data_IF_363576326439
#
_entry.id   IF_363576326439
#
_cell.length_a   1.000
_cell.length_b   1.000
_cell.length_c   1.000
_cell.angle_alpha   90.00
_cell.angle_beta   90.00
_cell.angle_gamma   90.00
#
_symmetry.space_group_name_H-M   'P 1'
#
loop_
_entity.id
_entity.type
_entity.pdbx_description
1 polymer ?
#
# COMPACT_ATOMS: atom_id res chain seq x y z
N UNK A 1 -2.33 77.71 43.26
CA UNK A 1 -2.80 77.25 42.02
C UNK A 1 -1.49 76.71 41.26
N UNK A 2 -0.39 77.43 40.69
CA UNK A 2 0.62 77.37 39.64
C UNK A 2 1.47 75.91 40.39
N UNK A 3 1.80 75.35 41.68
CA UNK A 3 1.79 74.35 41.63
C UNK A 3 1.20 73.23 40.77
N UNK A 4 0.11 72.86 41.04
CA UNK A 4 -0.68 72.07 40.66
C UNK A 4 -0.59 72.06 39.41
N UNK A 5 -0.75 72.69 38.39
CA UNK A 5 -0.59 72.49 36.82
C UNK A 5 1.04 72.00 36.62
N UNK A 6 2.12 72.67 37.64
CA UNK A 6 2.94 71.98 37.05
C UNK A 6 3.12 70.49 37.15
N UNK A 7 3.02 70.21 38.66
CA UNK A 7 2.80 68.29 39.23
C UNK A 7 2.03 67.79 38.13
N UNK A 8 0.93 68.27 37.67
CA UNK A 8 0.18 67.69 36.52
C UNK A 8 0.98 67.54 35.20
N UNK A 9 1.92 67.99 34.75
CA UNK A 9 2.34 68.44 33.68
C UNK A 9 3.72 67.41 33.83
N UNK A 10 3.63 67.16 34.59
CA UNK A 10 5.37 66.19 35.29
C UNK A 10 4.78 64.55 35.37
N UNK A 11 3.74 64.83 36.05
CA UNK A 11 3.21 62.96 35.80
C UNK A 11 2.54 62.55 34.58
N UNK A 12 2.64 63.87 33.87
CA UNK A 12 1.61 63.15 32.26
C UNK A 12 3.15 63.19 31.31
N UNK A 13 4.08 64.13 31.81
CA UNK A 13 5.15 63.80 30.86
C UNK A 13 6.07 62.61 31.34
N UNK A 14 5.97 61.94 32.45
CA UNK A 14 6.37 60.36 32.85
C UNK A 14 5.75 59.53 32.49
N UNK A 15 4.26 59.72 32.27
CA UNK A 15 3.73 59.07 31.48
C UNK A 15 3.65 58.64 30.60
N UNK A 16 3.92 59.87 29.64
CA UNK A 16 4.31 59.57 28.36
C UNK A 16 5.33 58.95 28.01
N UNK A 17 6.64 58.87 29.28
CA UNK A 17 7.84 58.62 28.69
C UNK A 17 8.15 57.06 29.17
N UNK A 18 6.80 56.47 30.22
CA UNK A 18 6.54 55.32 30.36
C UNK A 18 6.25 54.35 29.46
N UNK A 19 5.04 54.76 28.41
CA UNK A 19 4.70 54.54 27.17
C UNK A 19 5.43 53.81 26.18
N UNK A 20 6.38 55.32 25.77
CA UNK A 20 7.32 55.00 25.09
C UNK A 20 8.58 54.14 25.29
N UNK A 21 8.62 53.88 26.28
CA UNK A 21 9.70 52.75 26.76
C UNK A 21 9.51 51.30 26.44
N UNK A 22 8.37 51.41 27.04
CA UNK A 22 6.70 50.18 27.17
C UNK A 22 6.91 50.03 26.15
N UNK A 23 6.47 50.99 24.65
CA UNK A 23 6.21 50.45 23.42
C UNK A 23 7.17 49.95 22.37
N UNK A 24 8.48 50.56 23.21
CA UNK A 24 9.69 50.75 22.53
C UNK A 24 10.57 49.45 23.28
N UNK A 25 10.29 48.64 24.07
CA UNK A 25 10.66 47.32 25.05
C UNK A 25 9.68 46.50 24.08
N UNK A 26 8.55 46.45 23.89
CA UNK A 26 7.47 45.82 23.52
C UNK A 26 8.44 45.34 21.77
N UNK A 27 8.32 46.45 20.87
CA UNK A 27 8.84 46.75 19.81
C UNK A 27 10.24 45.77 19.27
N UNK A 28 10.94 45.98 20.37
CA UNK A 28 12.31 45.57 20.66
C UNK A 28 12.18 44.20 20.64
N UNK A 29 11.23 43.71 21.58
CA UNK A 29 10.88 42.70 21.93
C UNK A 29 10.61 41.39 21.16
N UNK A 30 9.50 42.36 20.01
CA UNK A 30 8.96 41.76 18.62
C UNK A 30 9.71 41.76 17.62
N UNK A 31 11.02 42.80 17.42
CA UNK A 31 11.67 42.62 16.39
C UNK A 31 12.83 41.57 16.91
N UNK A 32 13.33 41.43 18.19
CA UNK A 32 14.48 40.19 18.19
C UNK A 32 13.55 38.50 18.40
N UNK A 33 12.23 38.56 18.71
CA UNK A 33 11.66 36.97 18.07
C UNK A 33 11.57 36.97 16.61
N UNK A 34 11.92 38.40 15.61
CA UNK A 34 11.50 37.51 13.72
C UNK A 34 12.77 38.14 13.27
N UNK A 35 13.78 38.44 14.11
CA UNK A 35 15.18 38.42 13.32
C UNK A 35 15.84 37.03 14.04
N UNK A 36 15.34 36.51 12.70
CA UNK A 36 15.81 34.82 12.54
C UNK A 36 17.61 34.89 12.74
N UNK A 37 17.86 33.78 12.97
CA UNK A 37 19.57 33.46 12.51
C UNK A 37 19.84 32.51 11.30
N UNK A 38 20.63 33.28 10.80
CA UNK A 38 21.08 32.17 9.09
C UNK A 38 21.95 30.71 9.91
N UNK A 39 21.24 29.40 9.22
CA UNK A 39 21.48 28.09 9.94
C UNK A 39 21.39 27.52 8.49
N UNK A 40 22.71 26.82 8.58
CA UNK A 40 22.84 25.83 7.32
C UNK A 40 22.16 24.55 8.30
N UNK A 41 20.95 24.23 7.73
CA UNK A 41 19.95 22.80 7.62
C UNK A 41 20.21 21.63 6.45
N UNK A 42 20.30 20.44 7.37
CA UNK A 42 20.11 19.38 6.14
C UNK A 42 18.48 19.02 5.94
N UNK A 43 18.20 18.82 4.99
CA UNK A 43 16.77 18.14 4.22
C UNK A 43 16.91 17.15 3.96
N UNK A 44 15.99 16.13 3.88
CA UNK A 44 16.01 14.91 3.55
C UNK A 44 15.44 15.06 2.23
N UNK A 45 15.50 14.85 1.20
CA UNK A 45 14.70 14.37 0.09
C UNK A 45 15.11 12.81 -0.36
N UNK A 46 14.05 12.40 -1.22
CA UNK A 46 14.48 11.47 -2.43
C UNK A 46 14.93 11.39 -3.48
N UNK A 47 16.24 11.26 -3.77
CA UNK A 47 16.84 10.46 -4.66
C UNK A 47 16.24 9.61 -5.97
N UNK A 48 15.47 9.57 -7.02
CA UNK A 48 14.71 8.00 -7.76
C UNK A 48 15.88 7.68 -8.10
N UNK A 49 16.94 8.06 -8.62
CA UNK A 49 18.11 7.69 -9.33
C UNK A 49 19.01 6.32 -7.92
N UNK A 50 19.41 6.94 -6.96
CA UNK A 50 19.98 6.19 -6.03
C UNK A 50 18.83 5.48 -5.30
N UNK A 51 17.63 5.36 -4.89
CA UNK A 51 16.60 5.47 -4.11
C UNK A 51 16.79 5.50 -2.69
N UNK A 52 17.24 6.04 -1.86
CA UNK A 52 17.65 6.50 -0.58
C UNK A 52 16.95 8.05 -0.36
N UNK A 53 17.24 8.24 0.97
CA UNK A 53 17.21 9.58 1.42
C UNK A 53 18.46 10.34 0.93
N UNK A 54 18.91 11.20 0.52
CA UNK A 54 19.99 12.01 0.66
C UNK A 54 19.75 13.46 1.57
N UNK A 55 20.70 13.58 2.77
CA UNK A 55 20.61 15.08 2.93
C UNK A 55 21.09 16.42 1.75
N UNK A 56 20.36 17.24 1.70
CA UNK A 56 20.75 18.70 1.21
C UNK A 56 20.72 19.67 1.87
N UNK A 57 22.01 20.48 1.70
CA UNK A 57 22.27 22.14 2.64
C UNK A 57 21.84 22.32 2.35
N UNK A 58 20.92 23.57 3.51
CA UNK A 58 20.47 25.13 2.65
C UNK A 58 20.57 25.66 3.94
N UNK A 59 21.04 27.31 3.53
CA UNK A 59 21.12 28.17 4.81
C UNK A 59 19.83 28.62 4.54
N UNK A 60 18.82 28.24 6.08
CA UNK A 60 17.39 29.56 6.00
C UNK A 60 17.86 30.01 7.12
N UNK A 61 17.21 30.85 7.00
CA UNK A 61 16.67 32.37 8.47
C UNK A 61 15.85 31.53 9.02
N UNK A 62 16.68 31.03 10.31
CA UNK A 62 15.59 30.20 11.76
C UNK A 62 15.00 30.94 12.74
N UNK A 63 13.72 31.25 12.63
CA UNK A 63 13.70 32.05 14.08
C UNK A 63 13.92 31.57 15.66
N UNK A 64 14.08 31.97 16.69
CA UNK A 64 14.50 32.08 17.81
C UNK A 64 13.57 30.97 18.62
N UNK A 65 12.86 30.66 17.74
CA UNK A 65 11.34 29.94 18.65
C UNK A 65 11.62 28.56 17.96
N UNK A 66 11.72 27.72 18.54
CA UNK A 66 11.96 26.21 18.08
C UNK A 66 10.42 25.41 17.30
N UNK A 67 9.62 25.82 17.37
CA UNK A 67 7.91 25.60 16.98
C UNK A 67 8.28 26.25 15.35
N UNK A 68 8.61 27.61 15.50
CA UNK A 68 8.61 28.36 14.52
C UNK A 68 9.58 28.29 13.51
N UNK A 69 11.15 27.69 14.04
CA UNK A 69 11.61 26.75 13.14
C UNK A 69 11.21 24.96 12.63
N UNK A 70 10.60 24.72 13.04
CA UNK A 70 9.94 23.34 12.78
C UNK A 70 9.40 23.79 11.22
N UNK A 71 8.27 24.93 11.74
CA UNK A 71 7.55 24.84 10.55
C UNK A 71 8.05 25.38 9.34
N UNK A 72 9.31 26.30 9.76
CA UNK A 72 9.62 27.29 9.02
C UNK A 72 10.72 26.31 7.60
N UNK A 73 11.24 25.32 8.55
CA UNK A 73 12.01 23.93 8.01
C UNK A 73 11.20 23.12 7.13
N UNK A 74 9.72 22.59 7.71
CA UNK A 74 8.51 21.96 7.05
C UNK A 74 8.48 22.44 5.82
N UNK A 75 8.17 23.86 5.60
CA UNK A 75 8.03 24.40 4.36
C UNK A 75 8.54 24.46 3.72
N UNK A 76 9.68 24.62 3.81
CA UNK A 76 11.12 24.46 3.01
C UNK A 76 11.65 23.49 2.35
N UNK A 77 11.25 22.09 3.34
CA UNK A 77 11.30 20.71 2.56
C UNK A 77 10.18 20.41 1.56
N UNK A 78 9.35 21.27 1.66
CA UNK A 78 8.04 21.13 0.03
C UNK A 78 9.09 21.31 -0.95
N UNK A 79 9.91 22.02 -0.85
CA UNK A 79 10.38 22.72 -2.18
C UNK A 79 12.23 22.08 -2.33
N UNK A 80 11.91 21.30 -3.15
CA UNK A 80 13.47 21.06 -3.42
C UNK A 80 14.53 21.71 -4.09
N UNK A 81 16.12 21.24 -3.78
CA UNK A 81 16.33 22.66 -4.51
C UNK A 81 17.15 21.86 -5.75
N UNK A 82 17.00 20.81 -5.90
CA UNK A 82 17.31 20.26 -7.33
C UNK A 82 15.96 19.62 -7.85
N UNK A 83 15.66 20.02 -9.21
CA UNK A 83 14.54 19.43 -10.05
C UNK A 83 14.42 18.30 -10.06
N UNK A 84 15.44 17.23 -9.74
CA UNK A 84 15.42 16.04 -9.63
C UNK A 84 14.98 14.72 -8.36
N UNK A 85 15.08 15.58 -7.34
CA UNK A 85 15.04 15.25 -5.98
C UNK A 85 13.35 15.49 -5.29
N UNK A 86 12.94 14.61 -4.65
CA UNK A 86 11.25 14.59 -4.65
C UNK A 86 11.22 15.06 -3.32
N UNK A 87 10.29 15.72 -2.75
CA UNK A 87 9.93 16.08 -1.62
C UNK A 87 9.07 15.06 -0.72
N UNK A 88 9.48 14.18 0.28
CA UNK A 88 8.73 13.74 1.21
C UNK A 88 7.10 14.13 1.63
N UNK A 89 7.04 14.95 1.41
CA UNK A 89 5.58 16.37 1.57
C UNK A 89 5.04 16.64 0.65
N UNK A 90 3.65 16.06 0.56
CA UNK A 90 2.43 17.27 -0.20
C UNK A 90 2.73 18.55 0.09
N UNK A 91 2.77 19.28 -1.34
CA UNK A 91 2.03 20.82 -1.55
C UNK A 91 1.70 21.25 -0.27
N UNK A 92 0.31 20.86 0.06
CA UNK A 92 -0.93 21.11 0.86
C UNK A 92 -1.04 20.53 2.26
N UNK A 93 0.21 19.98 2.56
CA UNK A 93 0.74 19.29 3.84
C UNK A 93 0.73 20.59 5.09
N UNK A 94 -0.26 20.67 6.02
CA UNK A 94 0.06 21.70 7.06
C UNK A 94 0.56 21.17 8.35
N UNK A 95 1.44 21.97 9.20
CA UNK A 95 1.53 22.00 10.51
C UNK A 95 0.18 22.27 11.39
N UNK A 96 -0.67 21.78 12.08
CA UNK A 96 -1.57 22.49 12.79
C UNK A 96 -1.05 22.53 14.38
N UNK A 97 -0.18 21.66 14.79
CA UNK A 97 0.59 21.84 15.71
C UNK A 97 1.80 21.31 16.10
N UNK A 98 2.76 22.10 17.18
CA UNK A 98 4.16 21.06 17.57
C UNK A 98 4.22 21.12 18.97
N UNK A 99 4.42 20.40 19.39
CA UNK A 99 5.10 20.56 20.57
C UNK A 99 6.27 19.71 20.82
N UNK A 100 7.45 20.08 21.54
CA UNK A 100 8.66 19.69 21.87
C UNK A 100 9.26 19.37 23.55
N UNK A 101 9.28 18.33 23.89
CA UNK A 101 9.21 18.19 25.10
C UNK A 101 10.54 16.79 25.37
N UNK A 102 11.02 17.24 25.86
CA UNK A 102 12.16 16.08 26.25
C UNK A 102 13.34 15.31 24.84
N UNK A 103 12.95 15.87 23.93
CA UNK A 103 13.63 15.54 22.40
C UNK A 103 12.73 15.20 21.74
N UNK A 104 11.91 14.93 21.88
CA UNK A 104 10.00 14.57 21.00
C UNK A 104 9.65 15.95 20.61
N UNK A 105 9.92 15.44 19.40
CA UNK A 105 8.72 16.41 18.73
C UNK A 105 7.56 15.85 17.93
N UNK A 106 6.53 15.96 19.04
CA UNK A 106 4.82 15.62 18.90
C UNK A 106 4.85 16.69 17.12
N UNK A 107 4.27 16.41 16.29
CA UNK A 107 3.96 17.06 15.19
C UNK A 107 2.79 16.88 14.84
N UNK A 108 1.75 17.35 14.57
CA UNK A 108 0.36 17.23 14.21
C UNK A 108 0.11 17.60 12.48
N UNK A 109 0.23 16.88 11.75
CA UNK A 109 -0.25 17.63 10.20
C UNK A 109 -1.74 17.11 9.88
N UNK A 110 -2.26 17.86 8.44
CA UNK A 110 -3.17 18.03 8.52
C UNK A 110 -3.50 16.43 7.18
N UNK A 111 -4.31 16.04 7.42
CA UNK A 111 -4.95 14.72 6.13
C UNK A 111 -4.01 14.81 4.74
N UNK A 112 -3.60 16.10 4.36
CA UNK A 112 -2.96 16.12 3.24
C UNK A 112 -1.49 15.72 3.32
N UNK A 113 -1.44 15.28 4.22
CA UNK A 113 0.14 14.43 4.41
C UNK A 113 0.19 13.14 3.92
N UNK A 114 -1.28 12.64 4.50
CA UNK A 114 -1.22 11.13 3.79
C UNK A 114 -1.91 10.48 2.45
N UNK A 115 -2.54 11.94 1.55
CA UNK A 115 -2.86 11.55 0.60
C UNK A 115 -1.44 11.15 -0.50
N UNK A 116 -1.90 9.23 -1.54
CA UNK A 116 -0.84 9.28 -2.20
C UNK A 116 -1.76 8.73 -3.33
N UNK A 117 -1.16 8.91 -4.49
CA UNK A 117 -1.50 8.36 -5.80
C UNK A 117 -1.93 7.03 -5.71
N UNK A 118 -0.81 6.39 -5.31
CA UNK A 118 -0.82 4.88 -5.26
C UNK A 118 0.14 4.79 -3.93
N UNK A 119 -0.46 3.49 -3.07
CA UNK A 119 -0.54 3.02 -1.83
C UNK A 119 1.17 2.38 -2.38
N UNK A 120 2.09 2.48 -1.96
CA UNK A 120 3.26 1.47 -1.51
C UNK A 120 3.98 1.83 -0.62
N UNK A 121 4.91 0.58 0.26
CA UNK A 121 5.91 0.75 1.43
C UNK A 121 6.76 1.57 1.11
N UNK A 122 7.76 1.96 0.10
CA UNK A 122 8.64 2.84 -0.52
C UNK A 122 8.29 3.91 -0.34
N UNK A 123 6.82 4.25 -0.86
CA UNK A 123 6.66 6.00 -1.46
C UNK A 123 6.20 6.23 0.08
N UNK A 124 5.40 4.95 1.20
CA UNK A 124 5.37 5.56 2.48
C UNK A 124 6.32 6.16 3.50
N UNK A 125 7.20 4.81 3.26
CA UNK A 125 9.07 5.58 4.19
C UNK A 125 9.55 6.67 3.46
N UNK A 126 9.53 6.94 2.26
CA UNK A 126 10.24 7.99 1.87
C UNK A 126 9.18 9.74 2.31
N UNK A 127 8.17 9.23 2.81
CA UNK A 127 7.15 10.73 3.27
C UNK A 127 7.66 10.18 4.71
N UNK A 128 7.66 9.59 5.71
CA UNK A 128 7.49 9.37 7.05
C UNK A 128 9.60 9.34 7.49
N UNK A 129 10.40 8.59 6.91
CA UNK A 129 11.82 8.53 7.04
C UNK A 129 12.68 10.31 6.75
N UNK A 130 11.80 10.51 5.59
CA UNK A 130 12.27 12.02 5.13
C UNK A 130 11.91 13.68 5.87
N UNK A 131 10.64 13.29 6.33
CA UNK A 131 10.62 14.09 7.37
C UNK A 131 10.89 13.75 9.02
N UNK A 132 11.43 12.80 9.74
CA UNK A 132 11.83 12.51 10.64
C UNK A 132 13.14 12.67 10.36
N UNK A 133 13.81 12.24 9.58
CA UNK A 133 15.30 13.07 8.73
C UNK A 133 15.76 14.55 9.36
N UNK A 134 14.91 15.15 8.56
CA UNK A 134 15.20 16.45 8.50
C UNK A 134 15.20 16.85 9.60
N UNK A 135 14.07 16.80 10.21
CA UNK A 135 13.82 17.60 11.59
C UNK A 135 14.85 17.08 13.05
N UNK A 136 14.90 15.84 13.26
CA UNK A 136 15.99 15.41 14.22
C UNK A 136 17.44 15.71 13.69
N UNK A 137 17.70 16.49 12.67
CA UNK A 137 18.69 17.02 12.64
C UNK A 137 18.88 18.55 13.19
N UNK A 138 17.59 18.89 13.85
CA UNK A 138 17.77 20.03 15.15
C UNK A 138 18.31 19.39 16.16
N UNK A 139 19.50 20.34 16.92
CA UNK A 139 20.01 19.77 17.96
C UNK A 139 19.30 19.46 19.12
N UNK A 140 17.29 20.05 19.14
CA UNK A 140 16.83 19.91 20.69
C UNK A 140 15.63 18.50 19.79
N UNK A 141 15.57 17.88 18.92
CA UNK A 141 14.61 17.03 18.16
C UNK A 141 15.52 16.02 18.08
N UNK A 142 15.44 14.28 18.81
CA UNK A 142 15.84 13.23 18.67
C UNK A 142 15.04 12.33 18.10
N UNK A 143 13.71 12.53 18.41
CA UNK A 143 12.68 12.08 17.69
C UNK A 143 11.40 12.71 17.14
N UNK A 144 10.61 11.88 16.11
CA UNK A 144 9.03 12.95 15.96
C UNK A 144 8.29 11.74 15.98
N UNK A 145 6.89 12.37 17.08
CA UNK A 145 6.27 11.73 16.61
C UNK A 145 5.00 12.52 16.30
N UNK A 146 4.02 11.86 15.33
CA UNK A 146 3.64 12.02 14.17
C UNK A 146 1.89 11.64 14.42
N UNK A 147 1.35 12.91 14.64
CA UNK A 147 -0.54 13.07 14.45
C UNK A 147 -0.71 13.25 13.14
N UNK A 148 -2.09 12.63 12.88
CA UNK A 148 -2.48 13.44 11.45
C UNK A 148 -4.20 13.68 12.25
N UNK A 149 -4.26 15.01 11.85
CA UNK A 149 -5.87 15.80 12.28
C UNK A 149 -6.26 15.64 13.95
N UNK A 150 -4.82 15.70 14.76
CA UNK A 150 -5.09 15.51 16.07
C UNK A 150 -5.17 13.66 17.01
N UNK A 151 -4.97 12.99 15.61
CA UNK A 151 -5.40 11.37 15.93
C UNK A 151 -3.94 11.11 15.79
N UNK A 152 -4.01 10.19 16.84
CA UNK A 152 -2.70 9.03 17.20
C UNK A 152 -3.47 8.03 16.04
N UNK A 153 -2.29 7.94 14.83
CA UNK A 153 -2.59 6.84 14.17
C UNK A 153 -1.84 5.38 14.21
N UNK A 154 -1.80 4.25 13.61
CA UNK A 154 -0.72 2.75 14.22
C UNK A 154 -0.19 3.23 13.14
N UNK A 155 -0.50 3.32 11.69
CA UNK A 155 0.44 3.59 10.51
C UNK A 155 -0.07 5.12 10.09
N UNK A 156 1.31 5.71 8.97
CA UNK A 156 1.06 6.55 8.13
C UNK A 156 0.13 6.64 7.21
N UNK A 157 -0.03 5.23 6.49
CA UNK A 157 -1.13 5.49 5.61
C UNK A 157 -0.77 4.12 5.87
N UNK A 158 -0.62 3.09 5.72
CA UNK A 158 -0.63 1.28 5.70
C UNK A 158 0.25 0.61 6.23
N UNK A 159 1.48 1.11 5.49
CA UNK A 159 2.62 0.15 5.66
C UNK A 159 3.86 0.85 7.06
N UNK A 160 4.19 2.19 7.46
CA UNK A 160 5.18 2.75 8.22
C UNK A 160 3.85 2.92 9.71
N UNK A 161 4.57 2.19 10.71
CA UNK A 161 3.90 2.75 12.04
C UNK A 161 4.29 4.41 12.43
N UNK A 162 3.51 4.84 12.99
CA UNK A 162 3.67 6.26 13.68
C UNK A 162 3.13 6.02 15.21
N UNK A 163 2.78 4.89 15.53
CA UNK A 163 2.15 5.17 17.07
C UNK A 163 3.11 5.24 18.01
N UNK A 164 4.11 5.04 17.88
CA UNK A 164 5.48 5.67 18.61
C UNK A 164 6.60 6.96 17.79
N UNK A 165 7.38 7.43 18.57
CA UNK A 165 8.44 7.99 18.16
C UNK A 165 9.50 8.01 17.31
N UNK A 166 9.16 8.35 16.25
CA UNK A 166 10.22 7.93 15.39
C UNK A 166 11.84 8.58 15.25
N UNK A 167 12.81 7.88 15.64
CA UNK A 167 14.06 8.68 15.55
C UNK A 167 14.64 8.43 14.29
N UNK A 168 16.04 9.29 13.58
CA UNK A 168 16.43 9.24 12.48
C UNK A 168 16.85 7.91 12.02
N UNK A 169 16.36 7.82 10.63
CA UNK A 169 16.55 6.71 10.15
C UNK A 169 17.65 6.81 9.16
N UNK A 170 18.56 5.54 9.45
CA UNK A 170 19.95 5.35 8.37
C UNK A 170 19.80 4.21 7.74
N UNK A 171 18.92 3.70 7.91
CA UNK A 171 18.52 2.22 7.38
C UNK A 171 18.24 2.41 5.76
N UNK A 172 18.41 1.28 4.93
CA UNK A 172 17.79 1.43 3.82
C UNK A 172 16.33 0.84 3.24
N UNK A 173 15.94 2.26 3.04
CA UNK A 173 14.74 2.20 2.87
C UNK A 173 13.57 1.10 2.40
N UNK A 174 12.65 0.55 3.26
CA UNK A 174 11.85 -0.18 2.94
C UNK A 174 11.42 -0.74 1.47
N UNK A 175 11.74 -1.80 0.87
CA UNK A 175 10.61 -2.08 -0.06
C UNK A 175 9.73 -3.34 0.33
N UNK A 176 8.26 -2.97 -0.49
CA UNK A 176 7.43 -3.79 -0.65
C UNK A 176 7.80 -5.02 -1.54
N UNK A 177 6.92 -5.97 -1.23
CA UNK A 177 6.83 -7.56 -2.03
C UNK A 177 5.59 -7.44 -2.71
N UNK A 178 5.21 -6.81 -4.08
CA UNK A 178 3.97 -7.40 -4.12
C UNK A 178 3.01 -8.91 -4.20
N UNK A 179 1.79 -8.76 -3.64
CA UNK A 179 1.22 -9.84 -3.20
C UNK A 179 -0.67 -9.48 -4.11
N UNK A 180 -0.65 -11.32 -4.40
CA UNK A 180 -2.07 -10.98 -5.15
C UNK A 180 -3.16 -11.83 -4.11
N UNK A 181 -4.08 -10.69 -3.69
CA UNK A 181 -5.46 -10.70 -3.11
C UNK A 181 -6.55 -11.50 -3.32
N UNK A 182 -7.22 -12.05 -2.89
CA UNK A 182 -8.31 -12.27 -4.25
C UNK A 182 -9.54 -11.13 -3.46
N UNK A 183 -10.53 -10.82 -4.02
CA UNK A 183 -11.40 -10.05 -3.16
C UNK A 183 -12.86 -10.51 -4.06
N UNK A 184 -14.02 -10.66 -3.28
CA UNK A 184 -15.57 -10.17 -4.17
C UNK A 184 -15.47 -9.01 -4.82
N UNK A 185 -16.02 -9.20 -5.88
CA UNK A 185 -17.21 -7.49 -6.34
C UNK A 185 -18.06 -7.67 -5.37
N UNK A 186 -18.49 -5.85 -5.49
CA UNK A 186 -19.26 -5.26 -5.17
C UNK A 186 -20.48 -6.00 -5.13
N UNK A 187 -21.15 -7.20 -5.69
CA UNK A 187 -22.41 -7.66 -6.02
C UNK A 187 -22.41 -9.32 -5.54
N UNK A 188 -21.10 -9.61 -5.28
CA UNK A 188 -21.24 -10.88 -4.77
C UNK A 188 -21.09 -11.73 -5.46
N UNK A 189 -20.90 -11.70 -6.85
CA UNK A 189 -21.10 -12.42 -8.21
C UNK A 189 -19.55 -13.28 -8.22
N UNK A 190 -17.84 -12.72 -8.09
CA UNK A 190 -17.13 -12.91 -8.94
C UNK A 190 -16.05 -12.84 -7.82
N UNK A 191 -14.73 -13.62 -7.60
CA UNK A 191 -12.87 -13.14 -7.41
C UNK A 191 -12.62 -11.87 -8.05
N UNK A 192 -12.07 -10.71 -7.65
CA UNK A 192 -11.64 -9.72 -8.51
C UNK A 192 -10.07 -9.57 -7.44
N UNK A 193 -8.88 -9.77 -8.81
CA UNK A 193 -7.45 -9.79 -8.09
C UNK A 193 -7.07 -8.42 -7.72
N UNK A 194 -6.87 -8.21 -6.87
CA UNK A 194 -6.14 -6.65 -6.15
C UNK A 194 -4.62 -7.05 -6.01
N UNK A 195 -3.76 -6.20 -6.37
CA UNK A 195 -2.35 -6.45 -6.60
C UNK A 195 -2.40 -5.09 -4.81
N UNK A 196 -1.18 -6.34 -3.88
CA UNK A 196 -0.89 -5.20 -3.27
C UNK A 196 0.37 -5.00 -2.74
N UNK A 197 0.84 -4.30 -1.83
CA UNK A 197 2.36 -4.49 -1.42
C UNK A 197 2.74 -4.65 -0.51
N UNK A 198 3.64 -5.61 0.82
CA UNK A 198 3.87 -5.94 1.88
C UNK A 198 5.49 -5.99 2.49
N UNK A 199 5.47 -5.76 4.01
CA UNK A 199 6.75 -5.91 4.08
C UNK A 199 7.40 -6.90 4.06
N UNK A 200 8.45 -7.58 3.03
CA UNK A 200 8.40 -8.40 3.19
C UNK A 200 9.06 -9.20 4.52
N UNK A 201 8.86 -10.82 4.88
CA UNK A 201 9.61 -11.80 5.76
C UNK A 201 10.15 -12.57 5.22
N UNK A 202 11.54 -12.62 6.00
CA UNK A 202 12.16 -14.16 5.70
C UNK A 202 11.97 -15.22 6.08
N UNK A 203 11.14 -15.50 7.33
CA UNK A 203 10.41 -16.62 7.57
C UNK A 203 8.94 -16.60 6.78
N UNK A 204 8.87 -18.03 6.28
CA UNK A 204 7.71 -18.49 5.21
C UNK A 204 6.25 -18.65 6.11
N UNK A 205 6.26 -18.34 7.19
CA UNK A 205 5.14 -19.10 7.69
C UNK A 205 4.55 -17.32 8.58
N UNK A 206 5.71 -16.29 9.11
CA UNK A 206 5.00 -15.30 9.00
C UNK A 206 4.61 -14.57 8.14
N UNK A 207 5.35 -14.82 6.62
CA UNK A 207 5.55 -14.25 5.65
C UNK A 207 3.61 -15.06 4.69
N UNK A 208 3.20 -15.94 4.88
CA UNK A 208 2.22 -16.08 4.95
C UNK A 208 0.99 -15.79 5.52
N UNK A 209 1.41 -15.70 7.09
CA UNK A 209 0.35 -14.90 7.84
C UNK A 209 -0.24 -13.29 7.53
N UNK A 210 1.49 -12.92 7.52
CA UNK A 210 1.62 -11.24 7.08
C UNK A 210 0.06 -11.79 5.82
N UNK A 211 -0.03 -12.18 4.73
CA UNK A 211 -0.47 -11.87 3.32
C UNK A 211 -2.06 -12.67 3.67
N UNK A 212 -1.96 -13.43 5.10
CA UNK A 212 -3.68 -13.86 5.28
C UNK A 212 -3.95 -12.63 6.18
N UNK A 213 -3.86 -11.61 6.78
CA UNK A 213 -3.52 -10.64 7.62
C UNK A 213 -4.42 -9.49 6.51
N UNK A 214 -3.60 -9.22 5.75
CA UNK A 214 -3.40 -8.44 4.29
C UNK A 214 -5.23 -8.14 3.99
N UNK A 215 -5.43 -10.04 3.92
CA UNK A 215 -6.62 -10.47 3.37
C UNK A 215 -7.97 -10.01 4.11
N UNK A 216 -7.83 -10.35 5.79
CA UNK A 216 -8.64 -10.16 6.50
C UNK A 216 -8.62 -8.48 6.96
N UNK A 217 -7.73 -7.67 6.68
CA UNK A 217 -7.72 -6.63 6.42
C UNK A 217 -9.03 -5.76 5.30
N UNK A 218 -8.99 -6.25 4.51
CA UNK A 218 -9.83 -6.32 3.43
C UNK A 218 -9.22 -5.57 2.26
N UNK A 219 -10.21 -5.06 1.33
CA UNK A 219 -9.81 -4.53 0.01
C UNK A 219 -9.14 -2.80 0.24
N UNK A 220 -8.09 -2.56 -0.29
CA UNK A 220 -7.87 -0.92 -0.19
C UNK A 220 -8.22 -0.65 -1.35
N UNK A 221 -9.11 -1.03 -2.01
CA UNK A 221 -9.54 -0.59 -3.59
C UNK A 221 -11.41 -0.82 -3.81
N UNK A 222 -11.88 -0.73 -2.67
CA UNK A 222 -13.46 -0.71 -2.62
C UNK A 222 -13.98 -2.03 -3.04
N UNK A 223 -13.14 -3.37 -3.12
CA UNK A 223 -14.22 -4.81 -3.27
C UNK A 223 -14.47 -4.91 -1.69
N UNK A 224 -15.56 -5.69 -1.97
CA UNK A 224 -16.59 -6.83 -0.93
C UNK A 224 -15.22 -7.84 -0.12
N UNK A 225 -14.90 -7.33 1.05
CA UNK A 225 -14.57 -8.25 2.12
C UNK A 225 -15.55 -9.11 2.64
N UNK A 226 -15.01 -10.43 2.81
CA UNK A 226 -15.86 -11.13 3.38
C UNK A 226 -15.58 -11.28 5.00
N UNK A 227 -14.82 -11.23 5.43
CA UNK A 227 -14.07 -11.40 6.65
C UNK A 227 -14.44 -9.99 7.77
N UNK A 228 -15.43 -10.09 9.09
CA UNK A 228 -15.66 -9.03 9.93
C UNK A 228 -14.53 -8.63 10.23
N UNK A 229 -14.95 -7.01 10.42
CA UNK A 229 -14.11 -5.84 10.25
C UNK A 229 -13.54 -5.88 11.95
N UNK A 230 -12.60 -5.90 12.64
CA UNK A 230 -12.57 -5.41 14.47
C UNK A 230 -12.26 -7.01 14.78
N UNK A 231 -12.78 -7.70 14.62
CA UNK A 231 -12.35 -8.99 15.43
C UNK A 231 -11.86 -10.01 15.55
N UNK A 232 -10.55 -10.21 15.92
CA UNK A 232 -9.43 -11.39 15.83
C UNK A 232 -10.21 -12.55 15.74
N UNK A 233 -10.53 -13.29 14.78
CA UNK A 233 -10.72 -14.71 14.20
C UNK A 233 -9.66 -15.36 14.22
N UNK A 234 -8.28 -15.77 14.44
CA UNK A 234 -7.86 -16.39 14.35
C UNK A 234 -6.94 -16.92 15.31
N UNK A 235 -7.66 -18.17 15.75
CA UNK A 235 -6.74 -19.18 16.84
C UNK A 235 -5.14 -19.85 16.76
N UNK A 236 -5.49 -19.81 15.66
CA UNK A 236 -3.83 -20.41 15.09
C UNK A 236 -3.59 -20.64 13.53
N UNK A 237 -2.44 -20.62 13.68
CA UNK A 237 -1.87 -20.37 12.10
C UNK A 237 -0.21 -21.26 11.33
N UNK A 238 -0.19 -22.68 11.14
CA UNK A 238 0.89 -22.97 10.48
C UNK A 238 1.09 -23.34 9.24
N UNK A 239 2.45 -23.98 8.85
CA UNK A 239 2.52 -24.87 7.55
C UNK A 239 2.86 -25.71 7.45
N UNK A 240 2.13 -26.98 7.00
CA UNK A 240 2.65 -28.50 7.03
C UNK A 240 3.48 -29.09 6.60
N UNK A 241 4.09 -29.74 6.38
CA UNK A 241 5.03 -30.67 5.24
C UNK A 241 4.14 -30.98 4.18
N UNK A 242 4.62 -30.58 2.48
CA UNK A 242 4.18 -30.80 1.82
C UNK A 242 2.87 -29.41 0.96
N UNK A 243 3.13 -28.66 1.55
CA UNK A 243 2.81 -26.94 1.51
C UNK A 243 1.55 -26.71 1.95
N UNK A 244 0.66 -27.22 2.65
CA UNK A 244 -0.68 -27.06 3.39
C UNK A 244 -0.66 -26.02 4.31
N UNK A 245 -1.47 -25.28 4.62
CA UNK A 245 -1.57 -24.01 5.38
C UNK A 245 -2.79 -24.48 6.17
N UNK A 246 -2.36 -24.71 7.49
CA UNK A 246 -3.59 -25.04 8.38
C UNK A 246 -4.01 -23.09 9.03
N UNK A 247 -5.39 -22.93 8.89
CA UNK A 247 -5.94 -22.05 9.63
C UNK A 247 -6.62 -22.49 10.56
N UNK A 248 -6.89 -21.85 11.94
CA UNK A 248 -7.73 -22.09 12.84
C UNK A 248 -8.35 -20.87 13.11
N UNK A 249 -9.97 -20.93 12.60
CA UNK A 249 -10.46 -19.64 13.17
C UNK A 249 -11.35 -20.17 14.20
N UNK A 250 -11.67 -18.95 15.08
CA UNK A 250 -12.27 -18.81 16.79
C UNK A 250 -13.64 -18.96 16.04
N UNK A 251 -14.39 -19.51 17.10
CA UNK A 251 -15.58 -19.55 16.85
C UNK A 251 -16.50 -17.76 16.84
N UNK A 252 -15.84 -17.25 16.62
CA UNK A 252 -16.37 -16.01 16.54
C UNK A 252 -16.99 -15.66 14.77
N UNK A 253 -15.82 -16.39 14.13
CA UNK A 253 -16.10 -16.39 12.60
C UNK A 253 -17.58 -16.75 12.45
N UNK A 254 -18.19 -17.42 13.28
CA UNK A 254 -19.85 -18.26 13.20
C UNK A 254 -20.88 -17.00 13.50
N UNK A 255 -20.26 -15.65 13.91
CA UNK A 255 -21.09 -14.79 14.37
C UNK A 255 -21.67 -13.70 13.25
N UNK A 256 -20.82 -14.23 11.78
CA UNK A 256 -21.22 -13.99 10.80
C UNK A 256 -21.75 -14.19 9.15
N UNK A 257 -22.87 -15.32 9.71
CA UNK A 257 -23.02 -16.19 8.84
C UNK A 257 -23.53 -15.83 7.64
N UNK A 258 -22.50 -16.34 6.72
CA UNK A 258 -23.08 -15.92 5.16
C UNK A 258 -23.81 -17.26 4.18
N UNK A 259 -24.82 -16.29 3.15
CA UNK A 259 -25.43 -17.41 2.26
C UNK A 259 -24.83 -17.84 1.06
N UNK A 260 -24.93 -19.33 0.95
CA UNK A 260 -24.07 -20.40 0.22
C UNK A 260 -22.77 -19.90 -0.92
N UNK A 261 -23.16 -19.02 -1.52
CA UNK A 261 -22.44 -18.45 -2.81
C UNK A 261 -21.19 -17.18 -1.93
N UNK A 262 -21.91 -16.53 -1.06
CA UNK A 262 -20.89 -15.58 -0.16
C UNK A 262 -19.49 -16.74 0.33
N UNK A 263 -20.59 -17.82 1.26
CA UNK A 263 -19.51 -18.88 1.44
C UNK A 263 -18.51 -19.45 0.95
N UNK A 264 -19.08 -19.36 -0.13
CA UNK A 264 -17.88 -20.18 -1.20
C UNK A 264 -16.67 -19.20 -1.76
N UNK A 265 -17.18 -17.86 -2.05
CA UNK A 265 -16.41 -16.72 -2.41
C UNK A 265 -15.34 -16.15 -1.26
N UNK A 266 -16.12 -16.79 -0.16
CA UNK A 266 -15.07 -16.66 0.99
C UNK A 266 -14.01 -17.47 1.45
N UNK A 267 -14.22 -18.87 0.95
CA UNK A 267 -13.17 -20.03 1.25
C UNK A 267 -12.43 -20.07 -0.30
N UNK A 268 -12.48 -19.32 -1.30
CA UNK A 268 -12.12 -19.29 -2.74
C UNK A 268 -11.17 -18.07 -2.30
N UNK A 269 -11.29 -17.14 -1.77
CA UNK A 269 -10.44 -15.75 -1.31
C UNK A 269 -9.56 -16.18 -0.94
N UNK A 270 -9.63 -17.08 0.84
CA UNK A 270 -8.11 -17.46 0.91
C UNK A 270 -7.47 -18.51 0.51
N UNK A 271 -7.93 -19.66 -0.39
CA UNK A 271 -7.66 -21.02 -0.84
C UNK A 271 -6.26 -20.10 -2.23
N UNK A 272 -7.20 -19.25 -2.98
CA UNK A 272 -6.82 -18.66 -3.91
C UNK A 272 -5.61 -17.50 -4.11
N UNK A 273 -5.60 -16.71 -2.81
CA UNK A 273 -4.46 -16.11 -1.94
C UNK A 273 -3.15 -16.62 -1.29
N UNK A 274 -4.04 -17.66 -0.61
CA UNK A 274 -2.37 -18.28 -0.37
C UNK A 274 -1.86 -19.42 -0.86
N UNK A 275 -2.89 -19.92 -2.25
CA UNK A 275 -1.97 -20.52 -3.00
C UNK A 275 -1.46 -19.97 -4.05
N UNK A 276 -0.89 -18.28 -4.21
CA UNK A 276 -0.49 -17.38 -5.33
C UNK A 276 0.82 -18.07 -4.57
N UNK A 277 1.44 -18.63 -3.33
CA UNK A 277 2.32 -18.62 -2.95
C UNK A 277 2.93 -20.31 -3.77
N UNK A 278 4.38 -20.03 -4.33
CA UNK A 278 4.67 -21.34 -5.01
C UNK A 278 5.19 -22.81 -3.78
N UNK A 279 4.96 -21.99 -2.65
CA UNK A 279 5.30 -23.43 -1.76
C UNK A 279 4.55 -23.94 -0.76
N UNK A 280 3.16 -23.11 -1.45
CA UNK A 280 1.85 -23.33 -0.68
C UNK A 280 0.86 -24.17 -1.76
N UNK A 281 0.34 -25.42 -1.52
CA UNK A 281 0.22 -26.11 -2.54
C UNK A 281 -1.99 -26.25 -1.96
N UNK A 282 -2.33 -25.93 -0.84
CA UNK A 282 -3.77 -26.33 -0.10
C UNK A 282 -3.75 -25.46 1.16
N UNK A 283 -5.12 -25.58 1.67
CA UNK A 283 -5.33 -24.64 2.47
C UNK A 283 -6.20 -25.71 3.15
N UNK A 284 -5.89 -26.13 4.57
CA UNK A 284 -6.98 -26.59 5.25
C UNK A 284 -7.50 -25.38 6.03
N UNK A 285 -8.89 -25.13 6.79
CA UNK A 285 -9.59 -24.42 7.17
C UNK A 285 -10.43 -25.35 8.89
N UNK A 286 -10.37 -24.88 10.06
CA UNK A 286 -10.83 -25.27 11.39
C UNK A 286 -11.30 -24.47 12.23
N UNK A 287 -12.11 -24.56 12.74
CA UNK A 287 -12.70 -23.75 13.51
C UNK A 287 -12.69 -24.40 15.27
N UNK A 288 -11.53 -24.26 15.91
CA UNK A 288 -11.49 -24.01 17.24
C UNK A 288 -10.75 -25.48 17.47
N UNK A 289 -9.92 -25.52 16.18
CA UNK A 289 -8.96 -26.77 16.48
C UNK A 289 -9.81 -28.50 16.00
N UNK A 290 -10.71 -28.03 15.72
CA UNK A 290 -11.57 -29.02 14.94
C UNK A 290 -11.96 -29.00 13.53
N UNK A 291 -11.68 -29.77 12.78
CA UNK A 291 -12.64 -30.32 11.29
C UNK A 291 -13.51 -29.77 11.37
N UNK A 292 -14.44 -29.58 10.41
CA UNK A 292 -15.48 -28.78 10.83
C UNK A 292 -16.18 -29.19 8.99
N UNK A 293 -17.50 -29.80 8.32
CA UNK A 293 -18.08 -30.36 7.17
C UNK A 293 -18.07 -28.68 6.28
N UNK A 294 -18.04 -27.76 6.66
CA UNK A 294 -18.41 -26.30 6.57
C UNK A 294 -18.30 -25.47 7.25
N UNK A 295 -18.34 -23.96 6.55
CA UNK A 295 -18.39 -22.66 7.73
C UNK A 295 -19.48 -22.24 7.94
N UNK A 296 -20.49 -22.28 6.85
CA UNK A 296 -21.97 -21.92 7.40
C UNK A 296 -22.84 -22.55 6.76
N UNK A 297 -22.41 -23.74 6.11
CA UNK A 297 -23.41 -24.86 5.71
C UNK A 297 -23.04 -25.49 4.37
N UNK A 298 -22.20 -24.47 3.53
CA UNK A 298 -22.80 -25.21 2.17
C UNK A 298 -21.12 -25.73 1.12
N UNK A 299 -19.88 -25.20 1.45
CA UNK A 299 -18.77 -25.24 0.77
C UNK A 299 -17.98 -26.79 2.08
N UNK A 300 -18.20 -27.72 1.19
CA UNK A 300 -16.93 -28.63 1.82
C UNK A 300 -15.27 -28.41 2.13
N UNK A 301 -15.16 -27.77 3.38
CA UNK A 301 -14.26 -27.92 3.97
C UNK A 301 -13.29 -28.94 4.94
N UNK A 302 -14.31 -30.33 5.09
CA UNK A 302 -13.07 -31.10 5.42
C UNK A 302 -11.94 -31.52 5.44
N UNK A 303 -11.53 -31.33 4.35
CA UNK A 303 -10.02 -31.75 3.65
C UNK A 303 -9.40 -30.38 3.30
N UNK A 304 -8.29 -30.52 2.81
CA UNK A 304 -7.52 -29.70 2.28
C UNK A 304 -7.81 -29.06 1.05
N UNK A 305 -8.00 -27.86 0.94
CA UNK A 305 -8.32 -27.24 -0.18
C UNK A 305 -7.13 -26.68 -1.39
N UNK A 306 -7.79 -27.20 -2.57
CA UNK A 306 -6.94 -27.09 -3.60
C UNK A 306 -7.36 -25.24 -4.49
N UNK A 307 -6.29 -24.93 -4.51
CA UNK A 307 -6.52 -23.60 -5.40
C UNK A 307 -7.66 -24.09 -6.85
N UNK A 308 -9.17 -22.94 -7.10
CA UNK A 308 -10.24 -23.34 -8.00
C UNK A 308 -10.71 -24.59 -7.38
N UNK A 309 -10.24 -25.35 -6.31
CA UNK A 309 -10.96 -26.55 -6.26
C UNK A 309 -11.93 -27.34 -6.85
N UNK A 310 -13.33 -26.08 -6.50
CA UNK A 310 -14.84 -26.65 -7.01
C UNK A 310 -14.67 -26.33 -8.03
N UNK A 311 -13.80 -26.15 -9.27
CA UNK A 311 -15.10 -25.87 -10.67
C UNK A 311 -13.84 -26.84 -11.34
N UNK A 312 -13.64 -27.91 -11.05
CA UNK A 312 -12.11 -28.93 -11.59
C UNK A 312 -12.82 -30.10 -11.40
N UNK A 313 -14.10 -30.62 -11.03
CA UNK A 313 -14.15 -31.95 -10.76
C UNK A 313 -15.07 -32.71 -11.82
N UNK A 314 -15.35 -32.03 -13.07
CA UNK A 314 -16.20 -32.35 -13.68
C UNK A 314 -15.30 -31.94 -15.44
N UNK A 315 -14.39 -32.80 -16.09
CA UNK A 315 -13.55 -32.13 -16.82
C UNK A 315 -12.32 -31.37 -16.82
N UNK A 316 -11.89 -31.15 -18.07
CA UNK A 316 -10.45 -30.27 -18.26
C UNK A 316 -11.07 -28.74 -17.94
N UNK A 317 -10.64 -28.26 -17.12
CA UNK A 317 -11.25 -26.76 -16.73
C UNK A 317 -10.08 -25.54 -17.28
N UNK A 318 -9.98 -24.74 -17.68
CA UNK A 318 -8.96 -23.66 -17.73
C UNK A 318 -9.65 -22.28 -17.01
N UNK A 319 -8.80 -21.51 -16.94
CA UNK A 319 -9.04 -20.05 -15.80
C UNK A 319 -8.26 -18.83 -16.59
N UNK A 320 -9.16 -18.80 -17.32
CA UNK A 320 -9.09 -17.09 -18.67
C UNK A 320 -9.21 -15.76 -17.02
N UNK A 321 -8.02 -14.99 -17.21
CA UNK A 321 -8.42 -14.11 -16.41
C UNK A 321 -8.52 -13.17 -17.04
N UNK A 322 -9.98 -12.26 -17.32
CA UNK A 322 -10.70 -11.14 -18.13
C UNK A 322 -10.58 -10.18 -16.95
N UNK A 323 -11.08 -8.85 -18.04
CA UNK A 323 -10.78 -7.68 -17.05
C UNK A 323 -12.47 -7.16 -16.92
N UNK A 324 -12.59 -7.35 -15.30
CA UNK A 324 -14.01 -6.32 -14.90
C UNK A 324 -13.44 -5.27 -14.37
N UNK A 325 -14.58 -3.82 -14.34
CA UNK A 325 -14.28 -2.60 -14.57
C UNK A 325 -15.32 -2.49 -13.04
N UNK A 326 -14.70 -2.40 -11.69
CA UNK A 326 -15.73 -1.58 -10.67
C UNK A 326 -15.18 -0.24 -10.62
N UNK A 327 -16.38 0.47 -10.75
CA UNK A 327 -16.01 2.38 -10.42
C UNK A 327 -14.86 2.14 -11.50
N UNK A 328 -13.94 3.33 -11.05
CA UNK A 328 -13.10 3.61 -12.39
C UNK A 328 -11.67 3.10 -12.16
N UNK A 329 -11.78 1.76 -11.44
CA UNK A 329 -10.41 1.05 -11.31
C UNK A 329 -11.25 -0.64 -11.96
N UNK A 330 -9.53 -1.12 -12.62
CA UNK A 330 -9.55 -2.49 -13.59
C UNK A 330 -8.93 -3.73 -12.58
N UNK A 331 -10.04 -4.48 -12.96
CA UNK A 331 -9.15 -5.80 -12.10
C UNK A 331 -9.00 -6.80 -13.00
N UNK A 332 -8.14 -7.76 -12.66
CA UNK A 332 -8.51 -9.12 -13.74
C UNK A 332 -9.40 -10.16 -12.74
N UNK A 333 -10.38 -10.28 -13.31
CA UNK A 333 -11.00 -11.68 -12.45
C UNK A 333 -11.18 -13.12 -13.38
N UNK A 334 -10.50 -14.19 -12.48
CA UNK A 334 -10.59 -15.57 -12.92
C UNK A 334 -11.78 -16.38 -13.48
N UNK A 335 -12.06 -16.41 -14.62
CA UNK A 335 -13.55 -17.42 -14.78
C UNK A 335 -13.39 -18.66 -15.17
N UNK A 336 -13.42 -19.61 -14.46
CA UNK A 336 -13.21 -21.41 -14.49
C UNK A 336 -14.43 -21.11 -15.91
N UNK A 337 -13.64 -21.98 -16.94
CA UNK A 337 -14.54 -22.18 -18.15
C UNK A 337 -14.03 -23.89 -18.53
N UNK A 338 -14.99 -25.03 -18.22
CA UNK A 338 -14.97 -26.01 -18.53
C UNK A 338 -14.36 -26.07 -19.92
N UNK A 339 -13.59 -27.09 -20.21
CA UNK A 339 -13.30 -27.41 -22.26
C UNK A 339 -13.18 -28.82 -22.14
N UNK A 340 -13.69 -28.87 -23.29
CA UNK A 340 -13.73 -30.55 -23.88
C UNK A 340 -13.16 -30.73 -25.51
N UNK A 341 -11.65 -29.95 -24.75
CA UNK A 341 -10.64 -29.59 -25.85
C UNK A 341 -9.25 -30.47 -25.53
N UNK A 342 -8.69 -30.72 -26.75
CA UNK A 342 -7.58 -31.16 -26.84
C UNK A 342 -6.10 -30.51 -26.67
N UNK A 343 -6.64 -29.35 -26.88
CA UNK A 343 -5.05 -27.88 -27.05
C UNK A 343 -5.66 -26.91 -25.67
N UNK A 344 -5.68 -26.93 -24.76
CA UNK A 344 -5.69 -25.62 -24.00
C UNK A 344 -5.32 -24.66 -24.03
N UNK A 345 -4.23 -24.44 -24.53
CA UNK A 345 -3.16 -24.11 -25.05
C UNK A 345 -3.80 -22.67 -25.96
N UNK A 346 -4.42 -23.17 -26.99
CA UNK A 346 -5.28 -22.75 -28.38
C UNK A 346 -6.28 -22.44 -27.40
N UNK A 347 -7.49 -22.97 -26.94
CA UNK A 347 -8.33 -22.66 -26.63
C UNK A 347 -8.48 -21.54 -25.63
N UNK A 348 -7.52 -21.05 -25.03
CA UNK A 348 -7.24 -20.00 -23.71
C UNK A 348 -7.00 -19.29 -24.56
N UNK A 349 -6.20 -19.06 -25.59
CA UNK A 349 -6.07 -18.16 -26.25
C UNK A 349 -6.96 -17.36 -26.84
N UNK A 350 -8.08 -18.29 -27.60
CA UNK A 350 -8.98 -17.97 -28.46
C UNK A 350 -10.09 -17.16 -27.14
N UNK A 351 -10.38 -17.66 -26.52
CA UNK A 351 -11.11 -17.07 -25.34
C UNK A 351 -10.85 -15.77 -24.74
N UNK A 352 -9.15 -15.74 -24.03
CA UNK A 352 -8.55 -13.92 -23.77
C UNK A 352 -8.73 -13.42 -25.23
N UNK A 353 -9.04 -13.77 -26.74
CA UNK A 353 -8.95 -12.60 -27.39
C UNK A 353 -10.04 -12.19 -27.94
N UNK A 354 -11.21 -13.36 -27.89
CA UNK A 354 -13.04 -13.01 -28.16
C UNK A 354 -13.68 -13.67 -26.90
N UNK A 355 -14.22 -12.80 -26.06
CA UNK A 355 -14.91 -12.84 -25.39
C UNK A 355 -16.09 -12.31 -25.59
N UNK A 356 -17.22 -12.76 -25.43
CA UNK A 356 -18.45 -12.04 -25.41
C UNK A 356 -19.53 -11.28 -24.34
N UNK A 357 -18.84 -11.83 -23.12
CA UNK A 357 -19.20 -11.73 -22.33
C UNK A 357 -18.35 -10.82 -20.66
N UNK A 358 -17.17 -10.75 -21.31
CA UNK A 358 -16.01 -9.84 -20.20
C UNK A 358 -15.19 -9.08 -21.04
N UNK A 359 -14.82 -8.23 -20.86
CA UNK A 359 -13.27 -7.88 -21.68
C UNK A 359 -12.13 -7.90 -21.48
N UNK A 360 -11.17 -7.84 -22.04
CA UNK A 360 -9.85 -8.20 -22.35
C UNK A 360 -8.81 -7.26 -22.86
N UNK A 361 -7.87 -7.57 -22.49
CA UNK A 361 -6.65 -6.87 -23.28
C UNK A 361 -6.12 -7.18 -24.23
N UNK A 362 -5.98 -8.80 -24.80
CA UNK A 362 -5.26 -9.45 -25.66
C UNK A 362 -6.64 -8.72 -27.24
N UNK A 363 -6.03 -8.10 -27.88
CA UNK A 363 -6.75 -7.71 -28.84
C UNK A 363 -7.42 -9.15 -29.56
N UNK A 364 -8.35 -9.05 -30.26
CA UNK A 364 -9.63 -9.78 -31.03
C UNK A 364 -8.66 -10.14 -32.82
N UNK A 365 -8.12 -9.35 -32.90
CA UNK A 365 -7.15 -9.71 -34.07
C UNK A 365 -5.78 -10.19 -33.64
N UNK A 366 -4.93 -10.77 -32.82
CA UNK A 366 -3.95 -11.55 -32.36
C UNK A 366 -3.97 -12.64 -32.96
N UNK A 367 -2.95 -13.53 -33.34
CA UNK A 367 -3.03 -14.71 -33.38
C UNK A 367 -1.53 -14.88 -32.67
N UNK A 368 -1.93 -16.33 -32.21
CA UNK A 368 -0.54 -17.45 -31.73
C UNK A 368 -0.38 -17.98 -33.05
N UNK A 369 0.82 -17.69 -33.06
CA UNK A 369 2.39 -18.18 -34.29
C UNK A 369 2.83 -19.65 -34.23
N UNK A 370 3.27 -19.40 -32.42
CA UNK A 370 3.77 -20.78 -31.99
C UNK A 370 3.97 -21.14 -30.82
N UNK A 371 3.71 -22.39 -30.02
CA UNK A 371 4.16 -22.14 -28.45
C UNK A 371 4.72 -24.31 -28.43
N UNK A 372 5.22 -23.76 -27.50
CA UNK A 372 5.67 -25.02 -26.83
C UNK A 372 6.14 -24.89 -25.51
N UNK A 373 5.92 -26.64 -24.96
CA UNK A 373 6.25 -26.36 -23.42
C UNK A 373 7.48 -26.92 -22.88
N UNK A 374 8.29 -26.31 -22.30
CA UNK A 374 9.44 -27.26 -21.97
C UNK A 374 10.23 -26.79 -20.21
N UNK A 375 10.30 -27.85 -19.63
CA UNK A 375 11.09 -27.07 -18.24
C UNK A 375 9.71 -26.69 -17.68
N UNK A 376 8.39 -26.88 -17.69
CA UNK A 376 7.19 -26.28 -17.08
C UNK A 376 6.97 -24.48 -17.58
N UNK A 377 7.92 -23.99 -18.64
CA UNK A 377 8.05 -23.03 -19.06
C UNK A 377 6.96 -23.23 -20.47
N UNK A 378 6.00 -22.50 -20.27
CA UNK A 378 5.60 -21.91 -21.90
C UNK A 378 6.27 -21.38 -22.69
N UNK A 379 6.81 -21.32 -23.88
CA UNK A 379 7.20 -20.39 -25.17
C UNK A 379 6.16 -20.41 -26.10
N UNK A 380 5.54 -19.43 -26.24
CA UNK A 380 4.93 -18.54 -27.01
C UNK A 380 4.94 -17.59 -27.68
N UNK A 381 4.89 -17.79 -29.31
CA UNK A 381 4.57 -16.25 -29.96
C UNK A 381 3.67 -15.64 -30.66
N UNK A 382 2.94 -14.84 -30.55
CA UNK A 382 1.92 -14.17 -30.54
C UNK A 382 2.31 -12.76 -31.81
N UNK A 383 1.20 -12.59 -32.45
CA UNK A 383 1.28 -11.22 -33.33
C UNK A 383 0.24 -10.52 -32.92
N UNK A 384 0.47 -9.20 -32.78
CA UNK A 384 -0.70 -8.02 -31.92
C UNK A 384 -0.79 -7.18 -33.20
N UNK A 385 -1.61 -6.64 -33.80
CA UNK A 385 -2.07 -5.53 -34.93
C UNK A 385 -1.38 -4.37 -33.94
N UNK A 386 -0.56 -3.79 -35.17
CA UNK A 386 0.48 -2.21 -35.17
C UNK A 386 -0.44 -1.12 -34.78
N UNK A 387 -1.63 -1.28 -35.37
CA UNK A 387 -2.33 0.25 -35.72
C UNK A 387 -3.03 0.55 -34.35
N UNK A 388 -3.08 -0.29 -33.47
CA UNK A 388 -3.70 0.32 -32.26
C UNK A 388 -3.01 0.55 -30.55
N UNK A 389 -2.99 1.30 -29.97
CA UNK A 389 -1.90 1.92 -28.86
C UNK A 389 -2.47 0.42 -27.93
N UNK A 390 -2.08 -0.13 -27.81
CA UNK A 390 -1.91 -1.46 -26.41
C UNK A 390 -1.35 -1.24 -25.52
N UNK A 391 -2.05 -1.62 -23.90
CA UNK A 391 -0.95 -1.47 -22.86
C UNK A 391 -0.40 -3.12 -23.08
N UNK A 392 0.94 -2.98 -23.49
CA UNK A 392 1.45 -4.13 -23.41
C UNK A 392 1.98 -4.90 -21.68
N UNK A 393 1.62 -3.98 -21.02
CA UNK A 393 2.16 -4.19 -19.65
C UNK A 393 0.93 -5.58 -19.02
N UNK A 394 -0.30 -4.39 -19.44
CA UNK A 394 -1.59 -5.33 -19.30
C UNK A 394 -1.72 -6.60 -19.91
N UNK A 395 -1.43 -7.01 -21.28
CA UNK A 395 -1.93 -7.72 -21.90
C UNK A 395 -0.38 -8.98 -21.44
N UNK A 396 0.71 -8.30 -21.07
CA UNK A 396 1.59 -9.52 -20.40
C UNK A 396 0.88 -10.11 -19.27
N UNK A 397 0.86 -8.97 -18.14
CA UNK A 397 -0.85 -9.88 -16.74
C UNK A 397 -1.52 -10.66 -17.22
N UNK A 398 -2.28 -10.20 -17.93
CA UNK A 398 -3.50 -11.18 -18.55
C UNK A 398 -3.24 -12.88 -19.18
N UNK A 399 -1.86 -12.41 -19.78
CA UNK A 399 -1.46 -14.24 -20.21
C UNK A 399 -0.53 -14.72 -19.20
N UNK A 400 0.67 -13.76 -18.46
CA UNK A 400 0.91 -14.65 -17.77
C UNK A 400 -0.07 -15.40 -16.62
N UNK A 401 -1.36 -14.64 -16.22
CA UNK A 401 -2.23 -15.18 -15.07
C UNK A 401 -3.04 -16.23 -15.52
N UNK A 402 -3.30 -15.99 -16.45
CA UNK A 402 -4.01 -17.04 -17.56
C UNK A 402 -3.75 -18.52 -17.23
N UNK A 403 -2.12 -18.12 -18.57
CA UNK A 403 -1.78 -19.69 -18.76
C UNK A 403 -0.71 -20.22 -17.26
N UNK A 404 -0.53 -19.70 -16.27
CA UNK A 404 -0.07 -20.27 -15.32
C UNK A 404 -0.71 -20.82 -14.60
N UNK A 405 -1.99 -21.15 -14.72
CA UNK A 405 -3.24 -21.92 -14.18
C UNK A 405 -3.05 -23.38 -14.80
N UNK A 406 -2.56 -23.71 -15.74
CA UNK A 406 -2.31 -24.76 -16.61
C UNK A 406 -1.46 -25.74 -15.64
N UNK A 407 -2.18 -26.82 -15.50
CA UNK A 407 -1.16 -27.45 -14.43
C UNK A 407 0.35 -28.03 -14.71
N UNK A 408 1.27 -27.46 -15.55
CA UNK A 408 2.30 -27.85 -16.45
C UNK A 408 2.97 -26.22 -16.70
N UNK A 409 2.42 -25.45 -16.43
CA UNK A 409 2.74 -24.20 -17.14
C UNK A 409 3.43 -23.22 -15.35
N UNK A 410 4.43 -23.14 -14.94
CA UNK A 410 4.97 -22.08 -14.12
C UNK A 410 5.58 -20.83 -14.72
N UNK A 411 6.20 -20.74 -15.92
CA UNK A 411 6.76 -19.37 -16.42
C UNK A 411 6.09 -19.61 -18.17
N UNK A 412 5.81 -18.07 -18.60
CA UNK A 412 5.50 -17.98 -19.84
C UNK A 412 6.45 -17.18 -19.96
N UNK A 413 7.60 -17.59 -21.61
CA UNK A 413 8.25 -16.82 -22.22
C UNK A 413 7.16 -16.29 -23.25
N UNK A 414 7.16 -15.65 -22.62
CA UNK A 414 5.87 -14.57 -24.53
C UNK A 414 7.20 -14.11 -25.19
N UNK A 415 6.75 -13.92 -26.58
CA UNK A 415 7.31 -13.24 -27.62
C UNK A 415 6.12 -12.61 -28.52
N UNK A 416 6.33 -11.42 -28.62
CA UNK A 416 5.10 -10.58 -28.64
C UNK A 416 6.14 -9.96 -29.95
N UNK A 417 5.66 -10.01 -31.23
CA UNK A 417 5.83 -8.82 -32.50
C UNK A 417 7.30 -9.03 -32.62
N UNK A 418 8.36 -9.85 -32.26
CA UNK A 418 9.89 -10.52 -32.08
C UNK A 418 10.58 -9.76 -30.64
N UNK A 419 9.98 -9.29 -29.89
CA UNK A 419 10.31 -8.85 -28.29
C UNK A 419 9.94 -9.93 -27.53
N UNK A 420 11.22 -10.01 -26.95
CA UNK A 420 11.06 -11.27 -26.01
C UNK A 420 10.86 -10.84 -24.13
N UNK A 421 9.88 -11.55 -23.70
CA UNK A 421 9.27 -11.51 -22.34
C UNK A 421 9.38 -12.99 -21.09
N UNK A 422 10.01 -12.93 -20.29
CA UNK A 422 9.49 -13.48 -19.25
C UNK A 422 8.86 -13.17 -17.91
N UNK A 423 7.79 -14.03 -17.73
CA UNK A 423 6.64 -14.23 -17.45
C UNK A 423 6.70 -14.87 -16.33
N UNK A 424 6.83 -14.77 -14.93
CA UNK A 424 6.85 -15.18 -13.59
C UNK A 424 6.00 -15.05 -12.91
N UNK A 425 4.70 -15.44 -12.29
CA UNK A 425 3.58 -15.60 -11.32
C UNK A 425 4.64 -15.33 -9.93
N UNK A 426 4.76 -13.98 -9.56
CA UNK A 426 5.18 -13.67 -8.45
C UNK A 426 4.76 -14.04 -7.01
#
# INVERSE_FOLDING_TARGET
MKNKKTVVRLIALILFVAIILTGSYLYLNLRLKTTGKKTIVKLYYYDPIGKELIPTEKEIKIPSSNTLAVIKIIDTLKTPVQNDLFSPLNSDTVVKSINIEDGVCTLNLNEAATKIASLSVRKEAIRVYGLVNTLTELPDITSVQILIDNEKKDYFNHYIQIDHPIAHYSGVLPQGKEVLLYFSNLNGGNLLLEKREIIPKTDPVALTKEILQELFYGSLKGLSSPFPEDIDILNDFYIQSGGIVTIDFSLDILNHPLGSHAEYLTVLSIVNTLTELPDITSVQILIDGKVVPTLFGSTNISHPIKRFFALTEEGEAIIPYYVYTEGEEQFFMPVVKTINSQNPIETLFILLKDSSEFDTYLPENSTLLSYRTENFTLIMEISIPEDVNFNIDKIKQQIMLSYTELPNVKKVKLIINKEEFLLTRQ
#
